data_IF_412357243420
#
_entry.id   IF_412357243420
#
_cell.length_a   1.000
_cell.length_b   1.000
_cell.length_c   1.000
_cell.angle_alpha   90.00
_cell.angle_beta   90.00
_cell.angle_gamma   90.00
#
_symmetry.space_group_name_H-M   'P 1'
#
loop_
_entity.id
_entity.type
_entity.pdbx_description
1 polymer ?
#
# COMPACT_ATOMS: atom_id res chain seq x y z
N UNK A 1 9.69 20.33 -20.17
CA UNK A 1 9.19 20.33 -21.26
C UNK A 1 9.44 19.36 -21.62
N UNK A 2 9.09 18.75 -23.06
CA UNK A 2 8.78 17.69 -23.30
C UNK A 2 10.45 17.60 -23.83
N UNK A 3 10.87 18.59 -24.29
CA UNK A 3 12.20 18.43 -24.66
C UNK A 3 13.36 17.58 -23.33
N UNK A 4 13.27 18.02 -22.15
CA UNK A 4 14.04 17.77 -20.64
C UNK A 4 13.42 16.09 -20.50
N UNK A 5 12.07 16.07 -20.75
CA UNK A 5 11.64 14.40 -20.26
C UNK A 5 12.33 13.48 -21.68
N UNK A 6 12.64 14.15 -22.80
CA UNK A 6 13.30 13.44 -23.98
C UNK A 6 14.95 12.83 -23.77
N UNK A 7 15.91 14.12 -22.99
CA UNK A 7 16.61 13.98 -22.37
C UNK A 7 17.08 13.43 -21.90
N UNK A 8 15.83 13.16 -20.46
CA UNK A 8 16.21 12.36 -19.15
C UNK A 8 15.78 10.84 -20.14
N UNK A 9 14.80 10.50 -20.75
CA UNK A 9 15.16 9.30 -21.50
C UNK A 9 15.92 8.64 -22.15
N UNK A 10 16.76 9.21 -23.24
CA UNK A 10 18.59 9.37 -23.57
C UNK A 10 19.28 9.19 -22.56
N UNK A 11 19.07 9.60 -21.39
CA UNK A 11 20.56 9.74 -20.67
C UNK A 11 20.08 7.93 -19.67
N UNK A 12 18.81 7.91 -19.63
CA UNK A 12 18.63 6.32 -19.09
C UNK A 12 18.94 5.20 -19.83
N UNK A 13 18.39 5.55 -21.11
CA UNK A 13 18.76 4.39 -21.95
C UNK A 13 20.06 4.34 -22.54
N UNK A 14 21.10 5.11 -21.72
CA UNK A 14 22.49 4.96 -21.99
C UNK A 14 23.21 4.45 -20.66
N UNK A 15 22.10 4.34 -19.61
CA UNK A 15 23.04 3.98 -18.08
C UNK A 15 22.03 2.72 -17.49
N UNK A 16 20.95 2.47 -18.27
CA UNK A 16 20.00 1.18 -17.67
C UNK A 16 19.81 0.44 -18.97
N UNK A 17 19.82 -1.10 -18.93
CA UNK A 17 18.90 -2.20 -19.42
C UNK A 17 17.83 -1.57 -20.50
N UNK A 18 18.16 -1.64 -21.16
CA UNK A 18 16.78 -0.93 -22.50
C UNK A 18 16.95 0.14 -23.76
N UNK A 19 16.30 0.57 -24.05
CA UNK A 19 16.65 1.08 -25.12
C UNK A 19 16.43 2.73 -24.95
N UNK A 20 16.84 4.15 -25.58
CA UNK A 20 15.97 5.11 -25.49
C UNK A 20 14.23 5.17 -25.59
N UNK A 21 14.14 4.31 -27.14
CA UNK A 21 12.91 3.90 -27.16
C UNK A 21 12.32 3.49 -26.12
N UNK A 22 12.63 2.52 -25.36
CA UNK A 22 11.95 1.80 -24.08
C UNK A 22 11.28 2.91 -22.96
N UNK A 23 12.65 3.93 -22.61
CA UNK A 23 12.45 4.96 -21.79
C UNK A 23 11.46 6.22 -22.15
N UNK A 24 11.46 5.93 -23.75
CA UNK A 24 10.62 7.12 -23.76
C UNK A 24 9.30 6.58 -24.10
N UNK A 25 8.62 5.59 -24.09
CA UNK A 25 7.48 5.05 -24.12
C UNK A 25 7.28 4.59 -22.57
N UNK A 26 8.25 4.53 -21.69
CA UNK A 26 8.20 4.99 -20.22
C UNK A 26 7.22 6.44 -19.77
N UNK A 27 8.21 7.10 -20.39
CA UNK A 27 8.04 8.24 -20.03
C UNK A 27 6.07 9.33 -20.35
N UNK A 28 6.13 8.55 -21.72
CA UNK A 28 4.61 8.40 -22.26
C UNK A 28 3.93 7.44 -21.70
N UNK A 29 3.83 6.63 -20.55
CA UNK A 29 3.09 5.71 -20.11
C UNK A 29 3.09 7.04 -19.03
N UNK A 30 3.63 7.34 -17.50
CA UNK A 30 3.87 8.43 -16.94
C UNK A 30 2.88 9.51 -17.18
N UNK A 31 2.79 9.90 -18.17
CA UNK A 31 2.27 11.32 -18.99
C UNK A 31 0.58 10.76 -19.03
N UNK A 32 0.29 9.83 -19.81
CA UNK A 32 -1.01 9.35 -20.04
C UNK A 32 -1.52 9.05 -18.55
N UNK A 33 -1.27 8.50 -17.83
CA UNK A 33 -1.66 8.51 -15.82
C UNK A 33 -1.71 9.46 -15.51
N UNK A 34 -1.11 10.66 -15.82
CA UNK A 34 -1.97 11.90 -15.79
C UNK A 34 -0.46 12.30 -14.70
N UNK A 35 0.68 12.14 -14.43
CA UNK A 35 1.80 12.88 -13.60
C UNK A 35 2.33 13.45 -14.28
N UNK A 36 2.19 14.93 -13.69
CA UNK A 36 2.53 16.36 -14.43
C UNK A 36 4.32 15.89 -14.70
N UNK A 37 4.76 16.44 -15.76
CA UNK A 37 5.87 16.73 -16.39
C UNK A 37 6.71 17.02 -15.24
N UNK A 38 6.72 17.77 -14.27
CA UNK A 38 7.56 18.57 -13.40
C UNK A 38 7.79 17.29 -12.62
N UNK A 39 6.93 16.38 -11.97
CA UNK A 39 6.88 15.49 -10.84
C UNK A 39 7.89 14.51 -11.96
N UNK A 40 7.53 14.39 -12.92
CA UNK A 40 8.58 13.10 -13.83
C UNK A 40 10.14 13.41 -13.71
N UNK A 41 10.14 14.81 -14.09
CA UNK A 41 11.21 15.65 -14.11
C UNK A 41 11.88 15.61 -12.29
N UNK A 42 11.26 15.65 -11.94
CA UNK A 42 11.98 15.91 -10.29
C UNK A 42 11.77 14.82 -9.63
N UNK A 43 12.14 13.38 -10.04
CA UNK A 43 12.38 12.46 -10.01
C UNK A 43 11.73 10.65 -10.49
N UNK A 44 10.38 11.47 -10.31
CA UNK A 44 9.01 10.32 -10.43
C UNK A 44 9.83 9.35 -12.26
N UNK A 45 10.13 9.48 -13.05
CA UNK A 45 10.75 9.23 -14.23
C UNK A 45 11.65 8.46 -13.95
N UNK A 46 13.35 9.05 -13.53
CA UNK A 46 14.29 8.05 -12.89
C UNK A 46 14.16 7.19 -11.89
N UNK A 47 13.10 7.37 -10.82
CA UNK A 47 12.70 6.40 -10.17
C UNK A 47 11.90 5.41 -10.76
N UNK A 48 11.30 5.38 -11.43
CA UNK A 48 10.68 4.25 -12.19
C UNK A 48 11.54 3.16 -13.02
N UNK A 49 12.45 3.93 -13.54
CA UNK A 49 13.81 3.45 -14.27
C UNK A 49 14.11 2.59 -13.96
N UNK A 50 15.04 3.35 -12.59
CA UNK A 50 15.11 2.11 -11.57
C UNK A 50 14.44 0.89 -10.55
N UNK A 51 12.89 1.32 -10.77
CA UNK A 51 12.24 0.40 -10.55
C UNK A 51 11.84 -0.88 -11.53
N UNK A 52 12.04 -0.61 -12.32
CA UNK A 52 12.16 -1.81 -14.00
C UNK A 52 12.95 -2.08 -13.93
N UNK A 53 14.34 -2.01 -13.60
CA UNK A 53 15.64 -3.21 -13.50
C UNK A 53 15.43 -3.78 -12.05
N UNK A 54 14.63 -3.10 -11.36
CA UNK A 54 15.01 -3.70 -9.73
C UNK A 54 13.90 -5.12 -9.89
N UNK A 55 12.86 -4.82 -10.12
CA UNK A 55 11.33 -5.61 -10.73
C UNK A 55 11.55 -6.74 -12.01
N UNK A 56 12.83 -6.10 -12.36
CA UNK A 56 13.17 -7.43 -13.71
C UNK A 56 11.99 -7.23 -14.61
N UNK A 57 11.54 -5.74 -14.60
CA UNK A 57 10.46 -5.62 -15.66
C UNK A 57 11.06 -4.24 -17.26
N UNK A 58 9.83 -4.34 -17.73
CA UNK A 58 10.23 -3.41 -19.48
C UNK A 58 10.29 -2.31 -18.61
N UNK A 59 10.87 -1.08 -19.21
CA UNK A 59 10.42 0.28 -18.46
C UNK A 59 8.81 0.98 -18.39
N UNK A 60 8.19 0.51 -19.37
CA UNK A 60 6.61 0.92 -20.11
C UNK A 60 5.68 -0.55 -18.53
N UNK A 61 6.30 -1.09 -18.69
CA UNK A 61 5.42 -2.39 -17.51
C UNK A 61 5.73 -1.84 -16.40
N UNK A 62 7.22 -1.49 -15.86
CA UNK A 62 7.13 -0.59 -14.18
C UNK A 62 6.82 0.53 -14.14
N UNK A 63 5.80 0.97 -15.64
CA UNK A 63 5.23 2.61 -15.75
C UNK A 63 3.69 2.35 -15.18
N UNK A 64 3.65 1.44 -15.98
CA UNK A 64 1.88 0.70 -15.61
C UNK A 64 1.66 0.25 -14.35
N UNK A 65 2.94 -0.23 -13.53
CA UNK A 65 2.94 -1.18 -12.46
C UNK A 65 2.53 0.07 -11.13
N UNK A 66 3.20 1.46 -11.61
CA UNK A 66 4.22 2.14 -10.73
C UNK A 66 2.78 3.06 -10.62
N UNK A 67 1.61 3.34 -11.90
CA UNK A 67 0.48 3.69 -11.92
C UNK A 67 -0.42 3.34 -11.20
N UNK A 68 -0.72 2.07 -11.67
CA UNK A 68 -1.87 1.29 -10.74
C UNK A 68 -1.59 0.88 -9.49
N UNK A 69 -0.60 0.93 -8.95
CA UNK A 69 0.28 1.29 -7.27
C UNK A 69 -0.62 2.71 -6.80
N UNK A 70 -0.12 3.51 -7.81
CA UNK A 70 -0.54 4.98 -7.56
C UNK A 70 -1.78 4.99 -6.94
N UNK A 71 -2.95 4.29 -8.23
CA UNK A 71 -4.53 4.23 -8.04
C UNK A 71 -4.97 3.61 -7.05
N UNK A 72 -4.38 2.26 -6.53
CA UNK A 72 -4.43 1.48 -5.32
C UNK A 72 -4.51 1.99 -4.22
N UNK A 73 -3.74 3.02 -4.10
CA UNK A 73 -3.61 3.71 -2.83
C UNK A 73 -3.88 4.98 -2.30
N UNK A 74 -4.15 5.92 -3.60
CA UNK A 74 -4.21 7.40 -4.08
C UNK A 74 -3.17 7.86 -3.41
N UNK A 75 -2.26 7.67 -3.75
CA UNK A 75 -0.93 8.61 -3.14
C UNK A 75 -1.01 9.48 -3.95
N UNK A 76 -0.54 10.94 -3.65
CA UNK A 76 -0.63 12.10 -4.85
C UNK A 76 0.32 11.99 -5.87
N UNK A 77 0.64 12.93 -7.08
CA UNK A 77 1.65 12.88 -7.98
C UNK A 77 3.02 12.98 -7.01
N UNK A 78 3.14 14.24 -6.38
CA UNK A 78 4.28 14.82 -5.87
C UNK A 78 4.74 13.72 -4.42
N UNK A 79 3.87 12.66 -4.10
CA UNK A 79 3.78 11.79 -3.28
C UNK A 79 4.78 10.32 -3.91
N UNK A 80 4.96 10.12 -4.76
CA UNK A 80 5.04 9.22 -5.47
C UNK A 80 6.82 8.33 -5.26
N UNK A 81 7.59 9.60 -5.03
CA UNK A 81 8.96 8.96 -4.49
C UNK A 81 9.17 7.88 -3.37
N UNK A 82 8.04 8.37 -2.54
CA UNK A 82 7.72 8.05 -1.18
C UNK A 82 7.21 6.32 -1.74
N UNK A 83 5.89 6.76 -2.34
CA UNK A 83 5.46 5.38 -2.72
C UNK A 83 6.52 4.39 -3.05
N UNK A 84 7.18 4.85 -4.12
CA UNK A 84 8.61 3.86 -4.57
C UNK A 84 9.52 3.27 -3.42
N UNK A 85 9.57 4.37 -2.71
CA UNK A 85 10.31 3.42 -1.47
C UNK A 85 9.74 2.70 -1.04
N UNK A 86 8.65 3.03 -0.56
CA UNK A 86 7.47 1.99 -0.06
C UNK A 86 7.50 0.46 -0.81
N UNK A 87 7.29 0.36 -1.96
CA UNK A 87 7.12 -0.68 -2.68
C UNK A 87 8.50 -1.43 -2.62
N UNK A 88 9.79 -0.48 -2.85
CA UNK A 88 11.13 -1.47 -2.45
C UNK A 88 11.40 -1.90 -1.89
N UNK A 89 10.95 -1.30 -0.62
CA UNK A 89 11.27 -2.17 0.55
C UNK A 89 10.47 -3.37 1.17
N UNK A 90 9.17 -3.39 0.63
CA UNK A 90 8.12 -4.50 0.54
C UNK A 90 8.86 -5.59 -0.27
N UNK A 91 9.26 -5.06 -1.46
CA UNK A 91 10.29 -5.89 -2.59
C UNK A 91 11.41 -6.89 -1.93
N UNK A 92 12.07 -5.75 -1.47
CA UNK A 92 13.32 -6.51 -0.33
C UNK A 92 13.13 -7.50 0.63
N UNK A 93 11.99 -7.50 1.24
CA UNK A 93 11.46 -7.95 2.16
C UNK A 93 11.12 -9.29 1.80
N UNK A 94 10.88 -9.31 -0.03
CA UNK A 94 10.11 -10.89 -0.70
C UNK A 94 9.07 -10.68 -1.17
N UNK A 95 7.91 -9.42 -0.89
CA UNK A 95 7.13 -9.46 -1.78
C UNK A 95 7.23 -9.57 -3.30
N UNK A 96 6.54 -10.14 -4.04
CA UNK A 96 6.14 -9.63 -5.48
C UNK A 96 5.55 -8.58 -5.80
N UNK A 97 5.60 -7.93 -6.89
CA UNK A 97 4.67 -6.89 -7.49
C UNK A 97 3.53 -7.26 -7.93
N UNK A 98 3.52 -8.47 -8.37
CA UNK A 98 1.60 -9.09 -8.74
C UNK A 98 1.00 -8.64 -7.31
N UNK A 99 1.89 -9.76 -6.20
CA UNK A 99 1.34 -10.10 -5.00
C UNK A 99 0.85 -8.12 -4.37
N UNK A 100 2.01 -7.74 -4.42
CA UNK A 100 1.90 -6.46 -3.72
C UNK A 100 0.65 -5.33 -4.11
N UNK A 101 0.42 -5.16 -5.52
CA UNK A 101 -0.82 -4.38 -6.35
C UNK A 101 -1.53 -5.22 -6.02
N UNK A 102 -2.37 -6.66 -5.57
CA UNK A 102 -3.11 -7.47 -5.68
C UNK A 102 -3.94 -7.18 -4.09
N UNK A 103 -3.15 -6.74 -3.28
CA UNK A 103 -3.38 -6.07 -1.87
C UNK A 103 -3.69 -4.97 -1.63
N UNK A 104 -3.29 -4.23 -2.23
CA UNK A 104 -3.41 -2.37 -2.49
C UNK A 104 -5.02 -2.34 -2.76
N UNK A 105 -4.84 -2.87 -4.28
CA UNK A 105 -5.71 -3.22 -5.07
C UNK A 105 -7.48 -3.63 -4.23
N UNK A 106 -7.32 -4.81 -3.08
CA UNK A 106 -8.41 -5.00 -2.64
C UNK A 106 -8.69 -4.73 -1.55
N UNK A 107 -7.41 -3.64 -0.24
CA UNK A 107 -7.75 -3.02 0.37
C UNK A 107 -8.03 -1.27 -0.20
N UNK A 108 -8.07 -0.92 -1.69
CA UNK A 108 -8.29 0.27 -1.72
C UNK A 108 -9.32 1.12 -1.23
N UNK A 109 -10.16 0.51 -1.22
CA UNK A 109 -12.09 0.89 -0.50
C UNK A 109 -11.38 1.19 1.05
N UNK A 110 -10.84 0.57 2.10
CA UNK A 110 -10.93 1.00 2.94
C UNK A 110 -9.56 1.81 3.34
N UNK A 111 -8.80 2.28 2.49
CA UNK A 111 -7.47 2.90 2.76
C UNK A 111 -7.95 4.46 3.16
N UNK A 112 -9.02 4.75 2.26
CA UNK A 112 -9.43 6.29 2.27
C UNK A 112 -10.27 6.59 4.11
N UNK A 113 -10.59 5.55 4.16
CA UNK A 113 -11.13 5.40 5.59
C UNK A 113 -9.98 5.58 6.66
N UNK A 114 -9.53 5.22 6.31
CA UNK A 114 -7.80 4.73 7.77
C UNK A 114 -7.21 6.27 7.78
N UNK A 115 -6.78 6.36 6.60
CA UNK A 115 -6.01 8.12 6.28
C UNK A 115 -6.13 8.92 5.86
N UNK A 116 -5.91 9.58 5.96
CA UNK A 116 -6.34 10.72 5.02
C UNK A 116 -5.48 11.27 3.77
N UNK A 117 -4.37 10.37 3.89
CA UNK A 117 -3.38 10.95 2.97
C UNK A 117 -2.91 9.48 2.76
N UNK A 118 -2.49 9.39 1.29
CA UNK A 118 -2.65 7.75 0.11
C UNK A 118 -1.46 7.62 0.78
N UNK A 119 -0.30 8.02 0.58
CA UNK A 119 1.22 7.98 1.15
C UNK A 119 1.43 7.30 2.09
N UNK A 120 0.29 7.95 3.60
CA UNK A 120 1.21 7.24 4.67
C UNK A 120 -0.43 5.98 4.96
N UNK A 121 -1.34 6.12 4.38
CA UNK A 121 -2.01 4.62 4.06
C UNK A 121 -1.02 3.60 3.64
N UNK A 122 -0.26 3.68 2.56
CA UNK A 122 0.59 3.02 1.44
C UNK A 122 1.57 2.63 2.83
N UNK A 123 2.50 3.21 3.35
CA UNK A 123 3.11 3.20 4.92
C UNK A 123 2.92 2.30 5.55
N UNK A 124 1.72 2.39 6.25
CA UNK A 124 0.74 2.19 7.29
C UNK A 124 0.56 0.20 7.23
N UNK A 125 0.51 -0.14 5.73
CA UNK A 125 -0.31 -0.79 5.18
C UNK A 125 0.81 -1.85 4.25
N UNK A 126 1.90 -1.59 4.41
CA UNK A 126 3.45 -2.55 3.42
C UNK A 126 3.51 -3.46 4.29
N UNK A 127 3.82 -3.09 5.90
CA UNK A 127 4.55 -4.17 6.97
C UNK A 127 3.62 -4.91 6.88
N UNK A 128 2.13 -4.70 6.77
CA UNK A 128 1.12 -6.49 6.96
C UNK A 128 0.97 -6.76 5.86
N UNK A 129 0.99 -6.30 4.55
CA UNK A 129 1.57 -6.79 3.36
C UNK A 129 2.95 -7.89 3.32
N UNK A 130 3.80 -7.31 3.46
CA UNK A 130 4.91 -8.43 4.30
C UNK A 130 4.53 -9.78 5.15
N UNK A 131 4.10 -9.31 6.20
CA UNK A 131 3.63 -10.46 7.56
C UNK A 131 2.77 -11.59 6.59
N UNK A 132 2.04 -11.08 5.90
CA UNK A 132 1.01 -12.05 5.29
C UNK A 132 1.44 -13.08 4.51
N UNK A 133 2.12 -12.18 3.43
CA UNK A 133 3.10 -12.57 2.30
C UNK A 133 3.96 -14.16 2.83
N UNK A 134 4.82 -13.23 4.21
CA UNK A 134 5.36 -15.02 4.64
C UNK A 134 4.78 -15.75 5.43
N UNK A 135 3.40 -15.64 5.85
CA UNK A 135 3.01 -16.44 6.03
C UNK A 135 2.11 -17.10 5.33
N UNK A 136 2.58 -17.47 3.64
CA UNK A 136 2.15 -17.70 2.54
C UNK A 136 0.56 -17.22 2.18
N UNK A 137 0.31 -16.36 2.72
CA UNK A 137 -0.63 -15.94 1.47
C UNK A 137 -0.82 -15.20 0.68
N UNK A 138 -1.25 -15.33 -0.23
CA UNK A 138 -1.21 -14.59 -1.60
C UNK A 138 -1.77 -12.95 -1.48
N UNK A 139 -1.75 -12.05 -2.38
CA UNK A 139 -1.61 -10.64 -2.39
C UNK A 139 -3.09 -10.34 -1.62
N UNK A 140 -4.13 -10.89 -2.91
CA UNK A 140 -5.79 -10.63 -2.85
C UNK A 140 -6.40 -11.58 -1.61
N UNK A 141 -5.88 -12.48 -1.57
CA UNK A 141 -6.54 -12.85 0.35
C UNK A 141 -6.35 -12.15 1.44
N UNK A 142 -4.96 -12.09 1.15
CA UNK A 142 -4.67 -10.63 2.08
C UNK A 142 -5.13 -9.73 1.82
N UNK A 143 -5.58 -8.80 0.94
CA UNK A 143 -6.39 -7.70 1.24
C UNK A 143 -7.47 -8.23 1.58
N UNK A 144 -8.53 -8.78 0.92
CA UNK A 144 -9.34 -9.43 1.42
C UNK A 144 -9.91 -9.56 2.87
N UNK A 145 -8.92 -10.16 3.54
CA UNK A 145 -8.73 -9.97 4.90
C UNK A 145 -9.09 -9.31 5.24
N UNK A 146 -7.79 -8.51 5.35
CA UNK A 146 -7.56 -6.86 6.21
C UNK A 146 -8.80 -5.89 5.72
N UNK A 147 -9.01 -6.18 4.14
CA UNK A 147 -11.00 -5.60 3.63
C UNK A 147 -11.71 -5.54 5.38
N UNK A 148 -12.01 -6.90 5.61
CA UNK A 148 -13.16 -7.54 6.01
C UNK A 148 -12.39 -7.38 7.73
N UNK A 149 -11.42 -7.46 8.51
CA UNK A 149 -10.64 -6.52 9.59
C UNK A 149 -11.27 -4.82 9.87
N UNK A 150 -10.77 -4.24 8.92
CA UNK A 150 -11.11 -2.37 8.97
C UNK A 150 -12.05 -2.14 8.77
N UNK A 151 -13.44 -3.06 7.75
CA UNK A 151 -14.63 -2.44 7.73
C UNK A 151 -15.33 -3.34 9.45
N UNK A 152 -15.07 -4.58 9.93
CA UNK A 152 -15.25 -5.05 10.97
C UNK A 152 -15.30 -4.06 12.38
N UNK A 153 -13.93 -3.50 12.11
CA UNK A 153 -13.74 -2.99 13.64
C UNK A 153 -14.44 -1.24 13.51
N UNK A 154 -14.62 -0.88 11.96
CA UNK A 154 -15.21 0.20 11.87
C UNK A 154 -16.70 0.40 12.15
N UNK A 155 -17.33 -1.03 12.20
CA UNK A 155 -18.63 -1.20 12.69
C UNK A 155 -19.17 -0.96 14.71
N UNK A 156 -19.50 -0.13 14.80
CA UNK A 156 -19.98 -0.09 16.50
C UNK A 156 -20.78 -1.02 16.88
N UNK A 157 -21.77 -1.24 16.11
CA UNK A 157 -22.78 -2.65 16.08
C UNK A 157 -21.70 -3.79 16.97
N UNK A 158 -21.20 -3.95 15.64
CA UNK A 158 -20.13 -5.19 16.42
C UNK A 158 -19.05 -5.29 17.17
N UNK A 159 -18.51 -4.08 17.08
CA UNK A 159 -17.63 -3.92 18.34
C UNK A 159 -18.25 -4.01 19.99
N UNK A 160 -19.59 -3.46 19.74
CA UNK A 160 -20.23 -3.27 21.31
C UNK A 160 -20.50 -5.06 21.82
N UNK A 161 -20.77 -5.82 20.25
CA UNK A 161 -21.51 -7.29 20.81
C UNK A 161 -20.42 -7.79 21.26
N UNK A 162 -19.35 -7.94 20.33
CA UNK A 162 -18.22 -8.42 21.10
C UNK A 162 -17.92 -7.84 22.20
N UNK A 163 -18.23 -6.94 22.75
CA UNK A 163 -17.70 -6.81 24.05
C UNK A 163 -18.56 -6.91 24.96
N UNK A 164 -20.06 -7.12 24.98
CA UNK A 164 -20.70 -7.54 25.35
C UNK A 164 -20.92 -9.01 26.11
N UNK A 165 -20.17 -10.33 24.76
CA UNK A 165 -19.83 -11.38 25.01
C UNK A 165 -18.58 -11.90 26.12
N UNK A 166 -17.04 -10.35 25.42
CA UNK A 166 -16.15 -10.59 26.65
C UNK A 166 -16.42 -10.57 27.69
N UNK A 167 -17.45 -9.16 28.06
CA UNK A 167 -17.78 -9.04 29.30
C UNK A 167 -18.43 -10.25 30.11
N UNK A 168 -19.53 -10.60 29.52
CA UNK A 168 -20.23 -12.31 29.98
C UNK A 168 -19.21 -13.31 30.73
N UNK A 169 -18.32 -13.43 29.45
CA UNK A 169 -17.04 -14.21 29.44
C UNK A 169 -16.29 -14.15 30.64
N UNK A 170 -16.35 -13.02 31.64
CA UNK A 170 -15.29 -12.25 32.40
C UNK A 170 -13.88 -11.89 31.78
N UNK A 171 -13.55 -11.61 30.95
CA UNK A 171 -12.23 -11.74 30.28
C UNK A 171 -11.62 -10.70 30.35
N UNK A 172 -11.55 -9.53 30.93
CA UNK A 172 -11.22 -8.58 31.50
C UNK A 172 -10.54 -7.78 30.37
N UNK A 173 -11.24 -7.99 29.11
CA UNK A 173 -11.18 -7.04 28.06
C UNK A 173 -11.94 -6.27 27.30
N UNK A 174 -11.64 -5.18 26.79
CA UNK A 174 -12.55 -4.38 26.09
C UNK A 174 -12.46 -3.98 24.92
N UNK A 175 -12.62 -3.95 23.60
CA UNK A 175 -11.79 -3.08 22.11
C UNK A 175 -12.48 -1.98 22.29
N UNK A 176 -11.88 -0.91 21.80
CA UNK A 176 -12.40 0.45 21.27
C UNK A 176 -11.68 0.96 20.11
N UNK A 177 -12.05 0.63 18.99
CA UNK A 177 -11.02 1.08 17.61
C UNK A 177 -11.67 2.84 17.63
N UNK A 178 -12.27 3.51 18.40
CA UNK A 178 -12.47 4.82 18.10
C UNK A 178 -11.21 5.89 18.37
N UNK A 179 -11.69 7.10 18.22
CA UNK A 179 -10.75 8.19 18.41
C UNK A 179 -11.06 8.30 19.85
N UNK A 180 -12.23 8.47 20.53
CA UNK A 180 -12.81 8.53 21.65
C UNK A 180 -14.13 10.16 21.55
N UNK A 181 -13.77 10.30 20.20
CA UNK A 181 -14.90 10.93 19.44
C UNK A 181 -16.14 10.81 18.52
N UNK A 182 -16.29 9.01 18.36
CA UNK A 182 -17.32 8.39 18.03
C UNK A 182 -16.38 8.13 16.18
N UNK A 183 -15.40 8.46 15.88
CA UNK A 183 -14.74 8.46 14.77
C UNK A 183 -13.77 6.92 14.74
N UNK A 184 -13.04 6.72 13.45
CA UNK A 184 -12.39 5.35 13.74
C UNK A 184 -10.80 6.00 13.89
N UNK A 185 -10.35 5.64 14.87
CA UNK A 185 -9.00 5.78 15.73
C UNK A 185 -7.82 5.29 15.06
N UNK A 186 -8.30 5.18 13.58
CA UNK A 186 -6.58 4.83 12.67
C UNK A 186 -6.10 3.23 13.23
N UNK A 187 -5.23 2.41 12.26
CA UNK A 187 -4.69 1.49 12.45
C UNK A 187 -4.12 0.98 13.82
N UNK A 188 -3.35 1.90 13.95
CA UNK A 188 -2.20 1.85 14.86
C UNK A 188 -3.44 1.97 16.10
N UNK A 189 -4.34 2.13 16.42
CA UNK A 189 -5.65 2.30 17.63
C UNK A 189 -6.12 0.66 17.50
N UNK A 190 -6.99 0.43 16.36
CA UNK A 190 -6.85 -1.02 15.86
C UNK A 190 -5.99 -1.61 16.73
N UNK A 191 -5.10 -1.97 15.95
CA UNK A 191 -3.83 -3.02 16.33
C UNK A 191 -3.69 -3.01 17.57
N UNK A 192 -3.41 -1.54 18.41
CA UNK A 192 -3.29 -1.85 19.87
C UNK A 192 -4.67 -2.23 20.56
N UNK A 193 -5.41 -2.34 20.05
CA UNK A 193 -6.93 -2.66 20.82
C UNK A 193 -6.77 -4.12 20.34
N UNK A 194 -6.94 -4.66 19.23
CA UNK A 194 -6.42 -6.20 19.26
C UNK A 194 -5.19 -7.05 20.01
N UNK A 195 -4.34 -6.49 20.05
CA UNK A 195 -3.07 -7.03 20.91
C UNK A 195 -3.30 -6.81 22.21
N UNK A 196 -4.46 -6.71 22.68
CA UNK A 196 -5.01 -7.33 24.46
C UNK A 196 -5.86 -8.72 24.37
N UNK A 197 -6.18 -8.73 23.30
CA UNK A 197 -6.51 -10.79 22.92
C UNK A 197 -5.34 -11.55 23.16
N UNK A 198 -4.22 -10.93 23.23
CA UNK A 198 -2.70 -11.88 23.34
C UNK A 198 -2.81 -12.54 24.90
N UNK A 199 -3.29 -12.06 25.43
CA UNK A 199 -3.74 -12.25 27.07
C UNK A 199 -4.42 -12.72 27.47
N UNK A 200 -5.34 -13.28 26.43
CA UNK A 200 -5.91 -14.61 26.56
C UNK A 200 -5.89 -15.67 26.20
N UNK A 201 -5.74 -16.90 26.90
CA UNK A 201 -5.71 -18.47 26.96
C UNK A 201 -6.65 -18.70 25.41
N UNK A 202 -5.94 -19.54 24.42
CA UNK A 202 -6.52 -19.91 23.42
C UNK A 202 -8.05 -20.46 23.52
N UNK A 203 -8.49 -21.42 24.21
CA UNK A 203 -9.65 -21.41 24.78
C UNK A 203 -10.12 -20.49 25.19
N UNK A 204 -10.25 -19.18 25.64
CA UNK A 204 -10.75 -18.28 25.50
C UNK A 204 -10.74 -16.91 24.44
N UNK A 205 -9.62 -17.39 23.27
CA UNK A 205 -10.01 -16.99 22.27
C UNK A 205 -10.73 -17.15 20.49
N UNK A 206 -11.37 -18.52 21.41
CA UNK A 206 -12.19 -19.22 20.16
C UNK A 206 -13.56 -18.58 20.64
#
# INVERSE_FOLDING_TARGET
SFQDINKLAIGLGNQLPGTTADFQNMMQMLVRQGIPAENILGGVGKATAYLAVQLKKTPEAAAEFAAKMQDATGTASEDMMGLFDTIQKAFYLGVDDTNMLSFFTKTSSVLKMVNKDGLQAAQSLAPISVMMDQMGMNGESAGNALRKVIQSGLSVKKIRDVNKVMARQRLGVQLDFTDGKGSFGGLDNMFRQLAKLRKLTDVKRT
#
